data_IF_336579431188
#
_entry.id   IF_336579431188
#
_cell.length_a   1.000
_cell.length_b   1.000
_cell.length_c   1.000
_cell.angle_alpha   90.00
_cell.angle_beta   90.00
_cell.angle_gamma   90.00
#
_symmetry.space_group_name_H-M   'P 1'
#
loop_
_entity.id
_entity.type
_entity.pdbx_description
1 polymer ?
#
# COMPACT_ATOMS: atom_id res chain seq x y z
N UNK A 1 -25.83 43.80 15.25
CA UNK A 1 -26.90 42.36 15.84
C UNK A 1 -26.35 41.08 15.74
N UNK A 2 -26.31 40.71 16.54
CA UNK A 2 -25.27 39.46 17.02
C UNK A 2 -26.63 38.31 17.49
N UNK A 3 -27.03 37.81 16.64
CA UNK A 3 -27.91 36.48 16.98
C UNK A 3 -26.83 35.25 17.47
N UNK A 4 -26.91 34.73 18.44
CA UNK A 4 -26.67 34.13 18.63
C UNK A 4 -26.57 32.46 17.81
N UNK A 5 -25.00 31.55 17.64
CA UNK A 5 -25.26 30.75 16.75
C UNK A 5 -26.44 29.37 17.92
N UNK A 6 -27.63 29.22 17.11
CA UNK A 6 -28.45 27.60 17.82
C UNK A 6 -27.54 26.73 17.77
N UNK A 7 -27.26 26.20 18.83
CA UNK A 7 -27.02 24.49 18.90
C UNK A 7 -27.51 23.71 17.85
N UNK A 8 -27.24 23.53 17.26
CA UNK A 8 -27.71 22.04 16.54
C UNK A 8 -27.60 20.96 17.35
N UNK A 9 -28.97 20.58 17.77
CA UNK A 9 -29.19 19.26 18.22
C UNK A 9 -28.21 18.19 17.76
N UNK A 10 -27.38 17.58 18.97
CA UNK A 10 -26.43 16.31 18.37
C UNK A 10 -27.20 15.37 17.82
N UNK A 11 -27.95 14.56 17.22
CA UNK A 11 -27.89 13.79 16.35
C UNK A 11 -27.36 12.62 16.57
N UNK A 12 -27.05 12.13 17.57
CA UNK A 12 -26.14 10.66 17.75
C UNK A 12 -26.82 9.76 16.54
N UNK A 13 -25.68 9.67 15.23
CA UNK A 13 -26.53 8.95 14.16
C UNK A 13 -26.62 7.38 14.97
N UNK A 14 -27.42 6.61 14.73
CA UNK A 14 -28.08 5.43 15.43
C UNK A 14 -26.52 4.86 14.27
N UNK A 15 -25.79 3.86 15.60
CA UNK A 15 -24.86 2.82 15.11
C UNK A 15 -25.44 2.18 14.05
N UNK A 16 -24.95 2.42 12.88
CA UNK A 16 -25.59 1.21 11.73
C UNK A 16 -26.09 -0.06 11.92
N UNK A 17 -26.68 -0.44 11.89
CA UNK A 17 -27.52 -1.48 11.96
C UNK A 17 -26.96 -2.67 11.32
N UNK A 18 -26.39 -3.59 12.06
CA UNK A 18 -25.83 -4.63 11.15
C UNK A 18 -26.38 -5.60 9.59
N UNK A 19 -25.80 -5.22 8.92
CA UNK A 19 -26.24 -5.99 7.62
C UNK A 19 -26.16 -7.31 7.80
N UNK A 20 -28.20 -7.20 7.82
CA UNK A 20 -28.83 -8.72 7.54
C UNK A 20 -28.32 -9.65 6.71
N UNK A 21 -26.97 -10.09 7.05
CA UNK A 21 -26.82 -11.11 6.05
C UNK A 21 -28.29 -12.62 5.50
N UNK A 22 -28.51 -12.33 4.38
CA UNK A 22 -29.65 -13.88 3.85
C UNK A 22 -29.30 -14.90 4.54
N UNK A 23 -29.96 -15.87 4.93
CA UNK A 23 -29.68 -17.43 5.72
C UNK A 23 -29.14 -18.19 4.74
N UNK A 24 -29.08 -17.72 3.48
CA UNK A 24 -28.60 -18.64 2.36
C UNK A 24 -27.25 -18.27 2.01
N UNK A 25 -27.08 -16.98 2.07
CA UNK A 25 -24.86 -16.29 2.07
C UNK A 25 -24.64 -17.20 3.37
N UNK A 26 -25.00 -17.50 4.39
CA UNK A 26 -24.80 -18.01 5.41
C UNK A 26 -24.17 -19.18 5.15
N UNK A 27 -25.36 -20.34 4.94
CA UNK A 27 -25.01 -21.54 3.91
C UNK A 27 -23.75 -21.79 3.71
N UNK A 28 -23.71 -21.40 2.36
CA UNK A 28 -22.94 -20.99 1.38
C UNK A 28 -21.84 -21.02 1.73
N UNK A 29 -21.25 -19.95 2.93
CA UNK A 29 -20.10 -19.49 3.34
C UNK A 29 -19.38 -20.67 4.35
N UNK A 30 -20.74 -20.98 5.13
CA UNK A 30 -20.55 -22.07 5.78
C UNK A 30 -19.76 -23.36 4.91
N UNK A 31 -20.48 -23.83 3.80
CA UNK A 31 -19.75 -25.03 3.20
C UNK A 31 -18.60 -24.84 2.37
N UNK A 32 -18.12 -23.18 2.02
CA UNK A 32 -17.38 -22.59 1.23
C UNK A 32 -16.20 -22.59 2.67
N UNK A 33 -16.00 -22.56 3.85
CA UNK A 33 -15.00 -22.41 4.99
C UNK A 33 -15.08 -24.08 4.93
N UNK A 34 -15.94 -24.84 5.24
CA UNK A 34 -15.59 -26.41 5.29
C UNK A 34 -14.84 -27.09 4.31
N UNK A 35 -14.75 -26.69 3.12
CA UNK A 35 -14.68 -27.16 1.60
C UNK A 35 -12.87 -26.84 2.15
N UNK A 36 -12.47 -25.47 2.34
CA UNK A 36 -11.44 -24.95 2.73
C UNK A 36 -10.62 -25.69 3.94
N UNK A 37 -11.57 -26.37 4.93
CA UNK A 37 -11.03 -26.48 6.57
C UNK A 37 -10.42 -28.14 6.05
N UNK A 38 -11.74 -28.81 5.79
CA UNK A 38 -11.83 -30.44 5.55
C UNK A 38 -10.40 -30.79 5.07
N UNK A 39 -9.59 -30.67 4.19
CA UNK A 39 -8.70 -31.27 3.76
C UNK A 39 -7.43 -30.64 4.59
N UNK A 40 -7.61 -29.91 5.45
CA UNK A 40 -6.41 -29.80 6.27
C UNK A 40 -6.44 -30.50 7.48
N UNK A 41 -7.66 -30.36 8.25
CA UNK A 41 -7.80 -31.48 8.92
C UNK A 41 -7.88 -32.81 9.26
N UNK A 42 -8.52 -33.66 7.71
CA UNK A 42 -7.64 -34.47 7.29
C UNK A 42 -6.22 -34.65 7.20
N UNK A 43 -5.61 -34.00 6.54
CA UNK A 43 -4.23 -34.16 6.60
C UNK A 43 -3.56 -34.06 8.44
N UNK A 44 -4.35 -33.11 9.26
CA UNK A 44 -3.33 -33.54 10.37
C UNK A 44 -3.87 -34.44 10.86
N UNK A 45 -4.98 -35.28 10.48
CA UNK A 45 -5.53 -36.80 10.88
C UNK A 45 -3.68 -38.44 10.57
N UNK A 46 -3.13 -37.99 9.61
CA UNK A 46 -2.56 -38.44 9.27
C UNK A 46 -0.57 -38.10 9.54
N UNK A 47 -0.57 -37.04 9.69
CA UNK A 47 0.20 -36.65 10.89
C UNK A 47 1.02 -37.28 12.01
N UNK A 48 2.26 -38.26 12.53
CA UNK A 48 2.55 -38.45 13.25
C UNK A 48 3.57 -37.48 14.19
N UNK A 49 2.39 -37.02 15.34
CA UNK A 49 2.66 -36.04 16.26
C UNK A 49 3.72 -36.29 16.97
N UNK A 50 3.95 -37.05 17.52
CA UNK A 50 4.96 -38.08 18.28
C UNK A 50 6.24 -37.94 17.59
N UNK A 51 6.44 -38.28 16.91
CA UNK A 51 7.67 -38.25 15.62
C UNK A 51 7.82 -36.81 15.00
N UNK A 52 6.67 -35.34 15.00
CA UNK A 52 7.12 -34.46 14.16
C UNK A 52 8.59 -33.81 14.89
N UNK A 53 8.67 -33.81 15.88
CA UNK A 53 10.07 -33.06 16.60
C UNK A 53 11.04 -33.84 16.49
N UNK A 54 11.15 -34.96 15.88
CA UNK A 54 12.65 -35.84 15.68
C UNK A 54 12.71 -35.31 14.32
N UNK A 55 11.29 -35.44 13.28
CA UNK A 55 11.24 -35.10 11.79
C UNK A 55 11.66 -33.56 11.60
N UNK A 56 11.94 -32.74 12.29
CA UNK A 56 12.12 -31.12 11.97
C UNK A 56 13.30 -31.08 12.73
N UNK A 57 14.26 -31.94 13.46
CA UNK A 57 15.79 -32.42 14.01
C UNK A 57 16.86 -33.57 12.92
N UNK A 58 16.16 -33.42 12.40
CA UNK A 58 16.46 -34.24 11.00
C UNK A 58 17.50 -33.24 10.14
N UNK A 59 18.80 -33.91 9.80
CA UNK A 59 19.83 -32.65 8.89
C UNK A 59 19.24 -32.53 8.00
N UNK A 60 18.43 -33.97 7.14
CA UNK A 60 17.98 -33.79 6.25
C UNK A 60 16.96 -32.68 5.64
N UNK A 61 15.82 -32.93 6.84
CA UNK A 61 14.73 -31.60 7.22
C UNK A 61 15.48 -30.39 7.65
N UNK A 62 16.34 -30.20 8.41
CA UNK A 62 17.19 -29.07 8.76
C UNK A 62 17.51 -28.63 7.16
N UNK A 63 18.30 -29.33 6.16
CA UNK A 63 18.56 -28.90 4.37
C UNK A 63 17.80 -28.14 4.45
N UNK A 64 16.49 -28.63 3.69
CA UNK A 64 15.21 -28.66 3.18
C UNK A 64 14.86 -27.18 3.77
N UNK A 65 14.67 -26.86 5.15
CA UNK A 65 13.62 -25.58 5.67
C UNK A 65 15.12 -24.76 5.15
N UNK A 66 16.16 -24.83 5.55
CA UNK A 66 17.57 -23.33 5.12
C UNK A 66 17.41 -23.12 3.85
N UNK A 67 17.42 -24.21 2.95
CA UNK A 67 17.11 -23.61 1.13
C UNK A 67 16.16 -23.22 1.08
N UNK A 68 14.43 -23.72 1.70
CA UNK A 68 13.33 -23.10 1.64
C UNK A 68 13.28 -21.63 2.05
N UNK A 69 13.80 -21.17 3.41
CA UNK A 69 13.38 -20.54 4.53
C UNK A 69 14.45 -19.30 3.47
N UNK A 70 15.49 -19.30 3.27
CA UNK A 70 16.39 -18.44 2.60
C UNK A 70 16.51 -17.68 1.39
N UNK A 71 15.53 -19.20 0.81
CA UNK A 71 15.73 -18.45 -1.17
C UNK A 71 14.22 -17.60 -0.58
N UNK A 72 13.26 -17.98 0.20
CA UNK A 72 11.77 -17.56 0.26
C UNK A 72 12.04 -15.89 0.60
N UNK A 73 12.98 -15.77 1.79
CA UNK A 73 13.40 -14.65 2.07
C UNK A 73 14.30 -13.63 1.14
N UNK A 74 15.59 -14.14 0.34
CA UNK A 74 15.68 -13.12 -0.73
C UNK A 74 14.87 -13.30 -1.96
N UNK A 75 14.36 -13.98 -2.08
CA UNK A 75 12.97 -13.91 -3.46
C UNK A 75 11.98 -12.74 -2.69
N UNK A 76 11.69 -12.70 -1.61
CA UNK A 76 10.56 -11.71 -0.74
C UNK A 76 11.35 -10.51 -0.60
N UNK A 77 12.36 -10.02 -0.18
CA UNK A 77 13.75 -8.86 0.02
C UNK A 77 13.19 -8.11 -1.79
N UNK A 78 13.75 -8.88 -2.94
CA UNK A 78 14.00 -8.58 -3.72
C UNK A 78 12.43 -7.85 -4.77
N UNK A 79 11.93 -9.27 -4.44
CA UNK A 79 10.34 -8.89 -4.58
C UNK A 79 9.73 -7.78 -4.66
N UNK A 80 9.67 -7.10 -2.87
CA UNK A 80 9.42 -5.81 -2.59
C UNK A 80 10.59 -4.63 -3.01
N UNK A 81 11.51 -4.51 -3.43
CA UNK A 81 12.33 -3.56 -3.75
C UNK A 81 12.08 -3.29 -5.50
N UNK A 82 11.75 -4.50 -6.04
CA UNK A 82 11.52 -4.30 -7.13
C UNK A 82 9.76 -3.87 -7.29
N UNK A 83 8.98 -4.29 -7.01
CA UNK A 83 7.65 -4.48 -6.86
C UNK A 83 6.73 -3.39 -6.29
N UNK A 84 7.60 -2.90 -5.12
CA UNK A 84 6.83 -1.57 -4.65
C UNK A 84 7.26 -0.61 -5.49
N UNK A 85 8.42 -0.08 -6.42
CA UNK A 85 8.38 1.06 -7.36
C UNK A 85 7.73 0.70 -8.69
N UNK A 86 7.58 -0.73 -8.86
CA UNK A 86 7.00 -1.06 -10.34
C UNK A 86 5.48 -0.62 -9.81
N UNK A 87 4.83 -1.01 -8.84
CA UNK A 87 3.14 0.04 -8.72
C UNK A 87 3.02 1.19 -8.69
N UNK A 88 4.60 1.83 -7.94
CA UNK A 88 4.07 2.87 -7.77
C UNK A 88 4.13 3.68 -9.20
N UNK A 89 5.00 3.37 -10.18
CA UNK A 89 5.21 3.77 -11.62
C UNK A 89 4.00 3.44 -12.70
N UNK A 90 3.03 1.94 -12.40
CA UNK A 90 2.37 2.12 -13.14
C UNK A 90 1.17 2.78 -12.81
N UNK A 91 0.62 3.87 -11.46
CA UNK A 91 0.00 4.98 -11.40
C UNK A 91 0.16 6.17 -12.37
N UNK A 92 1.68 6.42 -12.46
CA UNK A 92 2.02 7.33 -13.70
C UNK A 92 1.65 7.17 -15.38
N UNK A 93 1.52 5.96 -15.51
CA UNK A 93 1.52 5.71 -16.70
C UNK A 93 0.28 5.77 -17.29
N UNK A 94 -0.31 6.90 -18.01
CA UNK A 94 -1.45 7.54 -18.52
C UNK A 94 -2.21 6.70 -19.51
N UNK A 95 -0.78 5.66 -20.78
CA UNK A 95 -1.69 5.02 -21.75
C UNK A 95 -1.06 3.30 -21.27
N UNK A 96 -1.40 2.61 -21.49
CA UNK A 96 -1.15 0.89 -21.44
C UNK A 96 -0.96 0.60 -20.41
N UNK A 97 -1.43 1.15 -19.21
CA UNK A 97 -1.37 1.11 -17.37
C UNK A 97 -2.04 -0.36 -17.44
N UNK A 98 -3.25 -0.59 -18.14
CA UNK A 98 -3.73 -1.86 -18.00
C UNK A 98 -3.00 -2.93 -18.55
N UNK A 99 -2.59 -2.91 -19.54
CA UNK A 99 -1.75 -3.79 -20.65
C UNK A 99 -0.53 -3.96 -19.53
N UNK A 100 0.52 -3.56 -18.95
CA UNK A 100 1.35 -3.88 -18.45
C UNK A 100 0.78 -4.29 -16.74
N UNK A 101 -0.29 -4.00 -16.64
CA UNK A 101 -0.82 -5.10 -15.09
C UNK A 101 -1.44 -6.09 -15.56
N UNK A 102 -1.93 -6.42 -16.93
CA UNK A 102 -1.75 -7.60 -17.42
C UNK A 102 -1.00 -8.65 -17.68
N UNK A 103 0.12 -8.21 -18.51
CA UNK A 103 1.46 -8.51 -18.14
C UNK A 103 2.17 -9.33 -16.75
N UNK A 104 2.17 -8.37 -15.69
CA UNK A 104 2.67 -8.17 -14.69
C UNK A 104 1.56 -9.77 -13.88
N UNK A 105 0.14 -10.23 -14.15
CA UNK A 105 -0.09 -11.12 -13.62
C UNK A 105 0.27 -12.19 -14.53
N UNK A 106 0.45 -12.21 -15.64
CA UNK A 106 0.86 -13.54 -16.24
C UNK A 106 1.30 -14.23 -15.65
N UNK A 107 2.67 -14.42 -14.94
CA UNK A 107 3.06 -15.83 -14.21
C UNK A 107 2.17 -16.34 -13.15
N UNK A 108 1.22 -15.39 -12.91
CA UNK A 108 0.08 -16.09 -11.92
C UNK A 108 -0.92 -16.83 -13.22
N UNK A 109 -0.70 -16.50 -14.11
CA UNK A 109 -1.88 -17.07 -15.28
C UNK A 109 -1.12 -18.76 -15.58
N UNK A 110 0.55 -18.37 -15.38
CA UNK A 110 0.98 -19.99 -16.38
C UNK A 110 1.08 -21.23 -15.07
N UNK A 111 0.62 -22.08 -16.56
CA UNK A 111 1.33 -23.46 -15.36
C UNK A 111 2.79 -22.86 -15.15
N UNK A 112 2.95 -23.94 -13.85
CA UNK A 112 4.38 -24.01 -13.04
C UNK A 112 5.36 -24.44 -14.29
N UNK A 113 5.26 -25.45 -14.69
CA UNK A 113 6.25 -25.78 -15.98
C UNK A 113 6.46 -25.37 -16.52
N UNK A 114 5.18 -24.06 -17.43
CA UNK A 114 5.42 -23.31 -18.36
C UNK A 114 6.47 -21.98 -17.64
N UNK A 115 6.48 -21.86 -16.68
CA UNK A 115 6.62 -20.49 -15.63
C UNK A 115 8.27 -21.07 -15.94
N UNK A 116 8.88 -21.96 -15.53
CA UNK A 116 10.23 -22.81 -15.12
C UNK A 116 10.59 -22.51 -16.40
N UNK A 117 9.95 -22.88 -17.39
CA UNK A 117 10.52 -23.23 -19.21
C UNK A 117 10.92 -22.29 -19.63
N UNK A 118 10.17 -20.95 -19.22
CA UNK A 118 10.41 -19.53 -19.52
C UNK A 118 11.38 -18.80 -18.81
N UNK A 119 11.99 -19.45 -17.92
CA UNK A 119 13.02 -18.79 -17.24
C UNK A 119 14.20 -19.91 -17.74
N UNK A 120 14.35 -20.83 -18.04
CA UNK A 120 14.89 -21.92 -18.93
C UNK A 120 15.52 -21.20 -20.18
N UNK A 121 14.25 -21.08 -20.87
CA UNK A 121 14.78 -20.11 -21.94
C UNK A 121 15.43 -18.72 -21.98
N UNK A 122 15.48 -18.01 -20.89
CA UNK A 122 15.52 -16.86 -20.55
C UNK A 122 17.06 -17.10 -20.41
N UNK A 123 17.34 -17.65 -18.78
CA UNK A 123 18.68 -17.39 -18.26
C UNK A 123 19.02 -18.87 -17.76
N UNK A 124 18.37 -20.11 -18.96
CA UNK A 124 19.28 -21.33 -18.71
C UNK A 124 20.48 -21.47 -19.41
N UNK A 125 21.62 -22.18 -19.48
CA UNK A 125 22.51 -22.01 -20.06
C UNK A 125 22.64 -22.31 -21.03
N UNK A 126 21.58 -22.30 -21.93
CA UNK A 126 21.82 -22.19 -23.69
C UNK A 126 20.49 -21.05 -23.59
N UNK A 127 20.12 -20.57 -22.84
CA UNK A 127 19.05 -19.16 -22.85
C UNK A 127 19.51 -18.26 -23.81
N UNK A 128 18.71 -17.23 -24.01
CA UNK A 128 19.17 -15.96 -24.64
C UNK A 128 19.71 -15.19 -24.49
N UNK A 129 19.97 -15.18 -22.66
CA UNK A 129 21.33 -14.53 -22.10
C UNK A 129 22.53 -15.06 -21.64
N UNK A 130 22.48 -16.31 -21.88
CA UNK A 130 24.13 -16.74 -21.96
C UNK A 130 25.16 -16.37 -22.00
N UNK A 131 25.48 -15.78 -23.43
CA UNK A 131 26.29 -15.32 -23.78
C UNK A 131 26.68 -14.11 -23.07
N UNK A 132 26.13 -13.19 -22.09
CA UNK A 132 25.83 -12.29 -21.32
C UNK A 132 26.72 -12.99 -19.58
N UNK A 133 25.97 -13.86 -19.28
CA UNK A 133 25.95 -14.72 -18.10
C UNK A 133 27.45 -15.49 -17.69
N UNK A 134 27.40 -15.98 -19.14
CA UNK A 134 28.70 -16.71 -19.46
C UNK A 134 29.95 -15.81 -19.02
N UNK A 135 30.07 -14.24 -19.84
CA UNK A 135 30.87 -13.63 -19.65
C UNK A 135 31.02 -13.49 -17.80
N UNK A 136 29.95 -13.32 -17.20
CA UNK A 136 29.78 -12.58 -16.19
C UNK A 136 30.09 -13.47 -15.27
N UNK A 137 30.60 -15.29 -15.04
CA UNK A 137 30.16 -16.22 -14.71
C UNK A 137 29.23 -16.57 -13.59
N UNK A 138 28.03 -15.98 -14.22
CA UNK A 138 27.03 -16.37 -13.54
C UNK A 138 26.36 -17.31 -13.41
N UNK A 139 25.37 -18.04 -13.10
CA UNK A 139 25.13 -19.48 -13.12
C UNK A 139 23.10 -19.78 -12.56
N UNK A 140 22.04 -19.32 -13.12
CA UNK A 140 21.35 -19.41 -12.12
C UNK A 140 20.59 -21.08 -12.34
N UNK A 141 20.56 -21.35 -13.95
CA UNK A 141 19.86 -22.79 -13.39
C UNK A 141 20.77 -23.77 -12.83
N UNK A 142 19.90 -24.93 -12.38
CA UNK A 142 20.72 -26.09 -11.19
C UNK A 142 21.90 -24.79 -9.89
N UNK A 143 21.36 -23.71 -9.76
CA UNK A 143 21.97 -23.07 -8.62
C UNK A 143 20.96 -22.49 -7.57
N UNK A 144 21.84 -22.06 -6.41
CA UNK A 144 20.61 -21.47 -5.37
C UNK A 144 19.96 -20.00 -5.86
N UNK A 145 20.66 -19.51 -6.75
CA UNK A 145 20.03 -17.96 -7.62
C UNK A 145 19.24 -18.59 -8.33
N UNK A 146 19.13 -19.25 -8.81
CA UNK A 146 17.73 -19.68 -10.01
C UNK A 146 16.40 -19.66 -8.75
N UNK A 147 16.97 -20.83 -7.72
CA UNK A 147 15.34 -21.12 -6.95
C UNK A 147 15.15 -19.66 -6.62
N UNK A 148 16.12 -18.74 -5.84
CA UNK A 148 15.39 -17.53 -5.90
C UNK A 148 14.81 -16.17 -7.06
N UNK A 149 15.42 -16.58 -8.26
CA UNK A 149 15.07 -16.04 -9.38
C UNK A 149 13.77 -16.97 -9.92
N UNK A 150 13.23 -17.70 -9.46
CA UNK A 150 11.72 -18.76 -9.77
C UNK A 150 11.21 -18.13 -9.09
N UNK A 151 11.23 -17.89 -7.50
CA UNK A 151 10.51 -17.62 -6.30
C UNK A 151 10.11 -16.14 -6.72
N UNK A 152 10.95 -14.83 -7.54
CA UNK A 152 10.88 -13.94 -7.33
C UNK A 152 10.12 -14.08 -8.42
N UNK A 153 10.26 -14.49 -9.71
CA UNK A 153 9.09 -14.28 -10.61
C UNK A 153 7.55 -14.59 -10.46
N UNK A 154 7.34 -15.63 -9.61
CA UNK A 154 5.39 -16.24 -9.13
C UNK A 154 5.64 -15.21 -8.39
N UNK A 155 6.26 -14.81 -7.16
CA UNK A 155 6.01 -13.88 -6.01
C UNK A 155 5.83 -12.17 -6.41
N UNK A 156 6.19 -11.64 -7.21
CA UNK A 156 6.09 -10.45 -7.80
C UNK A 156 4.72 -9.69 -8.28
N UNK A 157 3.75 -10.61 -8.60
CA UNK A 157 2.37 -9.84 -8.67
C UNK A 157 2.11 -10.31 -7.35
N UNK A 158 2.11 -10.62 -6.32
CA UNK A 158 1.64 -10.17 -5.22
C UNK A 158 1.52 -9.11 -4.28
N UNK A 159 3.19 -8.73 -4.31
CA UNK A 159 3.62 -6.89 -3.80
C UNK A 159 2.74 -6.12 -4.99
N UNK A 160 3.18 -6.64 -6.31
CA UNK A 160 2.37 -5.23 -7.08
C UNK A 160 0.63 -5.25 -6.96
N UNK A 161 0.28 -6.09 -6.73
CA UNK A 161 -0.85 -5.95 -6.85
C UNK A 161 -1.48 -5.46 -5.09
N UNK A 162 -0.82 -5.87 -4.40
CA UNK A 162 -1.45 -5.67 -2.97
C UNK A 162 -1.27 -3.67 -3.05
N UNK A 163 0.19 -3.37 -3.32
CA UNK A 163 0.24 -2.02 -3.17
C UNK A 163 0.04 -1.35 -4.48
N UNK A 164 -0.64 -1.64 -5.67
CA UNK A 164 -1.22 -0.67 -6.65
C UNK A 164 -2.47 -0.96 -6.22
N UNK A 165 -3.23 -1.46 -5.62
CA UNK A 165 -4.48 -1.73 -5.18
C UNK A 165 -5.08 -0.57 -3.67
N UNK A 166 -4.14 -0.48 -3.02
CA UNK A 166 -3.80 0.34 -1.97
C UNK A 166 -3.46 1.97 -2.22
N UNK A 167 -2.97 1.90 -3.30
CA UNK A 167 -2.18 3.22 -4.02
C UNK A 167 -3.88 4.06 -4.50
N UNK A 168 -4.52 3.17 -5.56
CA UNK A 168 -5.54 3.43 -5.77
C UNK A 168 -6.61 4.00 -5.72
N UNK A 169 -6.70 3.75 -3.38
CA UNK A 169 -7.05 3.79 -2.34
C UNK A 169 -6.91 5.45 -2.15
N UNK A 170 -5.33 5.96 -2.18
CA UNK A 170 -5.22 7.46 -1.74
C UNK A 170 -5.76 8.26 -2.83
N UNK A 171 -6.57 9.13 -1.73
CA UNK A 171 -7.33 10.48 -2.09
C UNK A 171 -6.47 11.35 -2.83
N UNK A 172 -6.47 11.66 -4.03
CA UNK A 172 -5.71 12.82 -4.79
C UNK A 172 -5.60 14.04 -4.22
N UNK A 173 -6.25 14.59 -3.57
CA UNK A 173 -6.26 15.69 -2.75
C UNK A 173 -5.43 15.69 -1.54
N UNK A 174 -4.87 14.54 -0.99
CA UNK A 174 -3.16 14.27 -0.51
C UNK A 174 -2.40 14.92 -1.23
N UNK A 175 -2.19 14.03 -2.33
CA UNK A 175 -0.71 14.75 -3.12
C UNK A 175 -1.02 15.65 -3.92
N UNK A 176 -2.26 16.83 -4.07
CA UNK A 176 -2.79 18.22 -4.55
C UNK A 176 -1.94 19.04 -3.35
N UNK A 177 -2.44 18.24 -1.88
CA UNK A 177 -2.26 19.66 -0.71
C UNK A 177 -0.85 19.61 -0.47
N UNK A 178 -0.19 18.29 -0.58
CA UNK A 178 1.47 18.25 -0.80
C UNK A 178 2.16 19.12 -1.99
N UNK A 179 1.60 19.10 -2.84
CA UNK A 179 2.18 19.88 -4.11
C UNK A 179 2.04 21.80 -3.66
N UNK A 180 0.63 21.71 -3.52
CA UNK A 180 -0.12 23.03 -2.61
C UNK A 180 1.58 23.92 -1.36
N UNK A 181 1.62 23.14 -0.63
CA UNK A 181 2.62 23.20 0.37
C UNK A 181 4.86 23.50 -0.03
N UNK A 182 4.35 22.75 -1.21
CA UNK A 182 6.03 22.74 -1.91
C UNK A 182 6.48 21.33 -1.80
N UNK A 183 6.01 20.06 -1.35
CA UNK A 183 7.11 18.97 -0.98
C UNK A 183 7.88 18.63 -2.49
N UNK A 184 8.40 18.08 -2.08
CA UNK A 184 9.35 17.79 -3.81
C UNK A 184 8.97 16.24 -3.20
N UNK A 185 8.85 15.38 -5.06
CA UNK A 185 8.72 14.44 -5.15
C UNK A 185 9.39 13.44 -4.08
N UNK A 186 10.70 13.70 -3.88
CA UNK A 186 11.21 12.50 -2.91
C UNK A 186 10.64 13.01 -1.22
N UNK A 187 10.42 13.93 -1.14
CA UNK A 187 9.17 14.13 0.33
C UNK A 187 7.83 13.55 0.01
N UNK A 188 7.43 13.55 -0.85
CA UNK A 188 6.16 13.15 -1.14
C UNK A 188 6.46 11.53 -0.81
N UNK A 189 7.20 10.79 -1.36
CA UNK A 189 7.44 9.64 -1.57
C UNK A 189 7.65 9.06 -0.09
N UNK A 190 8.58 9.59 0.89
CA UNK A 190 9.04 9.30 1.81
C UNK A 190 7.89 9.58 3.08
N UNK A 191 7.28 10.61 2.96
CA UNK A 191 6.58 11.43 4.20
C UNK A 191 5.17 10.87 3.59
N UNK A 192 4.71 10.89 2.52
CA UNK A 192 2.75 10.36 2.39
C UNK A 192 3.11 8.66 2.09
N UNK A 193 3.80 8.57 1.10
CA UNK A 193 3.44 7.74 0.40
C UNK A 193 3.73 6.29 0.66
N UNK A 194 4.78 6.11 0.92
CA UNK A 194 5.56 5.17 1.98
C UNK A 194 4.97 4.21 2.92
N UNK A 195 4.54 5.69 3.85
CA UNK A 195 3.99 5.01 4.97
C UNK A 195 2.12 5.25 5.08
N UNK A 196 1.73 5.69 3.98
CA UNK A 196 0.51 5.34 3.34
C UNK A 196 0.31 3.86 3.58
N UNK A 197 1.45 3.72 2.81
CA UNK A 197 1.41 2.05 1.99
C UNK A 197 1.96 0.91 2.60
N UNK A 198 1.71 1.58 3.89
CA UNK A 198 2.87 0.52 4.85
C UNK A 198 2.07 -1.16 5.05
N UNK A 199 0.61 -1.30 5.28
CA UNK A 199 -0.02 -2.49 5.66
C UNK A 199 0.21 -3.06 4.33
N UNK A 200 -0.49 -2.66 3.07
CA UNK A 200 -0.65 -3.08 1.67
C UNK A 200 1.08 -3.46 1.72
N UNK A 201 2.37 -3.14 1.71
CA UNK A 201 3.83 -3.23 1.75
C UNK A 201 3.52 -4.47 2.65
N UNK A 202 3.37 -4.96 4.12
CA UNK A 202 3.31 -5.98 4.81
C UNK A 202 2.53 -6.73 4.44
N UNK A 203 1.51 -6.44 4.22
CA UNK A 203 0.73 -7.94 3.34
C UNK A 203 1.03 -8.48 2.36
N UNK A 204 1.86 -7.67 1.23
CA UNK A 204 2.26 -7.89 -0.36
C UNK A 204 3.50 -8.60 0.36
N UNK A 205 4.15 -8.36 1.36
CA UNK A 205 5.63 -9.04 1.55
C UNK A 205 4.98 -10.47 2.47
N UNK A 206 3.81 -10.32 2.95
CA UNK A 206 3.76 -11.54 3.69
C UNK A 206 2.89 -12.62 2.53
N UNK A 207 2.09 -12.09 1.78
CA UNK A 207 1.98 -13.17 0.88
C UNK A 207 2.86 -13.80 -0.39
N UNK A 208 3.99 -12.76 -0.70
CA UNK A 208 4.56 -13.18 -1.47
C UNK A 208 5.78 -14.07 -0.66
N UNK A 209 6.14 -14.22 0.60
CA UNK A 209 7.19 -15.17 1.40
C UNK A 209 6.32 -16.26 1.28
N UNK A 210 4.72 -16.18 1.91
CA UNK A 210 4.57 -17.89 1.58
C UNK A 210 4.11 -18.10 0.08
N UNK A 211 4.20 -17.66 -0.51
CA UNK A 211 3.87 -17.85 -2.07
C UNK A 211 4.93 -18.73 -2.45
N UNK A 212 6.40 -18.00 -1.93
CA UNK A 212 7.47 -18.50 -2.24
C UNK A 212 7.57 -19.91 -1.35
N UNK A 213 7.16 -20.19 -0.20
CA UNK A 213 7.41 -20.99 0.78
C UNK A 213 6.93 -22.33 -0.19
N UNK A 214 5.82 -22.21 -0.79
CA UNK A 214 5.35 -22.94 -1.14
C UNK A 214 5.52 -23.04 -2.86
N UNK A 215 6.48 -22.76 -3.44
CA UNK A 215 7.04 -22.78 -4.75
C UNK A 215 7.42 -23.93 -4.50
N UNK A 216 6.83 -25.19 -6.06
CA UNK A 216 6.99 -26.20 -6.63
C UNK A 216 8.06 -26.64 -8.15
N UNK A 217 6.91 -26.50 -9.03
CA UNK A 217 6.48 -26.92 -9.71
C UNK A 217 7.95 -25.98 -11.14
N UNK A 218 7.53 -24.33 -10.98
CA UNK A 218 8.89 -23.69 -11.73
C UNK A 218 10.10 -24.19 -11.07
N UNK A 219 10.75 -23.98 -9.26
CA UNK A 219 11.76 -24.29 -9.21
C UNK A 219 12.18 -25.35 -9.62
N UNK A 220 11.74 -26.66 -9.40
CA UNK A 220 11.83 -28.21 -10.25
C UNK A 220 12.54 -28.22 -11.52
N UNK A 221 11.07 -27.53 -12.61
CA UNK A 221 11.87 -27.06 -14.24
C UNK A 221 12.61 -26.41 -14.32
N UNK A 222 13.00 -25.00 -13.68
CA UNK A 222 14.43 -24.15 -13.78
C UNK A 222 15.92 -24.78 -13.11
N UNK A 223 15.42 -24.95 -11.78
CA UNK A 223 16.66 -25.33 -10.82
C UNK A 223 16.76 -26.76 -10.60
N UNK A 224 16.11 -27.15 -10.78
CA UNK A 224 16.44 -28.67 -10.85
C UNK A 224 16.15 -29.32 -8.94
N UNK A 225 16.54 -30.74 -8.90
CA UNK A 225 15.88 -30.85 -7.27
C UNK A 225 17.71 -31.56 -6.91
N UNK A 226 18.48 -30.82 -6.85
CA UNK A 226 19.95 -31.17 -6.43
C UNK A 226 19.96 -30.88 -4.84
N UNK A 227 20.26 -31.86 -4.22
CA UNK A 227 20.31 -31.86 -2.81
C UNK A 227 21.24 -31.02 -2.07
N UNK A 228 21.20 -30.33 -0.65
CA UNK A 228 21.59 -29.13 -0.19
C UNK A 228 22.25 -28.13 -1.13
N UNK A 229 21.50 -28.11 -2.26
CA UNK A 229 21.37 -26.63 -3.18
C UNK A 229 19.90 -26.08 -3.69
N UNK A 230 19.38 -26.75 -4.44
CA UNK A 230 18.80 -26.50 -4.81
C UNK A 230 16.83 -27.18 -4.46
N UNK A 231 17.16 -28.79 -3.45
CA UNK A 231 16.19 -29.18 -2.80
C UNK A 231 15.37 -27.98 -2.32
N UNK A 232 14.02 -27.72 -2.33
CA UNK A 232 13.77 -27.18 -1.30
C UNK A 232 12.06 -28.10 -0.22
N UNK A 233 11.81 -27.55 0.58
CA UNK A 233 10.32 -28.42 1.05
C UNK A 233 9.66 -28.97 0.17
N UNK A 234 9.27 -28.33 -0.60
CA UNK A 234 8.11 -28.61 -1.21
C UNK A 234 8.44 -30.00 -2.33
N UNK A 235 9.78 -29.64 -3.13
CA UNK A 235 10.57 -30.68 -3.55
C UNK A 235 10.47 -31.91 -2.74
N UNK A 236 11.15 -31.83 -1.32
CA UNK A 236 11.40 -32.80 -0.55
C UNK A 236 10.04 -33.52 -0.60
N UNK A 237 8.76 -33.01 0.10
CA UNK A 237 7.38 -33.35 0.34
C UNK A 237 7.24 -34.52 -0.65
N UNK A 238 7.29 -33.81 -2.12
CA UNK A 238 7.48 -34.58 -3.17
C UNK A 238 7.93 -35.89 -3.47
N UNK A 239 9.15 -36.19 -3.06
CA UNK A 239 10.29 -36.95 -3.27
C UNK A 239 9.70 -38.22 -2.11
N UNK A 240 9.69 -37.47 -0.89
CA UNK A 240 9.27 -38.50 0.05
C UNK A 240 7.41 -39.25 0.07
N UNK A 241 6.89 -38.38 -0.75
CA UNK A 241 5.35 -39.37 -1.05
C UNK A 241 5.66 -40.65 -1.79
N UNK A 242 6.98 -40.79 -2.62
CA UNK A 242 7.14 -41.73 -3.21
C UNK A 242 7.51 -42.74 -2.19
N UNK A 243 8.68 -42.70 -1.18
CA UNK A 243 9.31 -43.66 -0.36
C UNK A 243 8.86 -43.82 0.82
N UNK A 244 8.73 -42.33 1.76
CA UNK A 244 7.87 -42.98 2.67
C UNK A 244 6.52 -41.55 3.27
N UNK A 245 5.36 -41.96 2.73
CA UNK A 245 4.25 -41.29 2.93
C UNK A 245 4.04 -40.84 4.12
N UNK A 246 4.59 -41.02 5.27
CA UNK A 246 4.08 -40.52 6.58
C UNK A 246 5.17 -39.18 6.82
N UNK A 247 6.14 -39.57 6.03
CA UNK A 247 7.38 -38.70 6.40
C UNK A 247 7.03 -37.42 5.51
N UNK A 248 6.43 -37.64 4.35
CA UNK A 248 5.78 -36.48 3.59
C UNK A 248 4.77 -35.80 4.50
N UNK A 249 3.84 -36.67 4.86
CA UNK A 249 3.01 -35.55 5.77
C UNK A 249 3.48 -34.86 7.29
N UNK A 250 4.28 -35.54 7.57
CA UNK A 250 5.01 -34.63 8.54
C UNK A 250 6.11 -33.38 7.70
N UNK A 251 6.42 -33.67 6.94
CA UNK A 251 6.99 -32.64 6.41
C UNK A 251 5.78 -31.45 5.87
N UNK A 252 5.29 -31.86 5.23
CA UNK A 252 3.92 -30.78 5.08
C UNK A 252 3.07 -30.32 6.34
N UNK A 253 3.41 -30.96 7.50
CA UNK A 253 2.60 -30.14 8.30
C UNK A 253 4.03 -28.91 9.10
N UNK A 254 5.07 -29.16 8.65
CA UNK A 254 5.85 -28.05 9.14
C UNK A 254 6.05 -27.06 7.95
N UNK A 255 5.53 -27.59 6.99
CA UNK A 255 5.64 -26.06 5.99
C UNK A 255 4.53 -25.44 6.03
N UNK A 256 3.26 -26.44 6.67
CA UNK A 256 1.85 -25.61 6.59
C UNK A 256 2.27 -24.69 7.92
N UNK A 257 2.69 -25.45 8.83
CA UNK A 257 2.54 -24.51 10.46
C UNK A 257 3.45 -22.99 10.16
N UNK A 258 4.57 -22.99 9.60
CA UNK A 258 5.42 -22.27 9.45
C UNK A 258 4.58 -21.28 8.30
N UNK A 259 4.05 -21.53 7.22
CA UNK A 259 3.03 -20.78 6.83
C UNK A 259 2.33 -19.70 7.17
N UNK A 260 1.23 -20.76 8.00
CA UNK A 260 0.61 -20.25 9.12
C UNK A 260 1.04 -19.18 10.20
N UNK A 261 1.96 -19.67 10.91
CA UNK A 261 2.75 -18.45 11.19
C UNK A 261 3.61 -17.03 10.94
N UNK A 262 3.54 -17.48 9.83
CA UNK A 262 3.83 -16.25 8.55
C UNK A 262 2.46 -15.17 8.38
N UNK A 263 1.85 -15.98 8.09
CA UNK A 263 0.23 -15.25 7.78
C UNK A 263 -0.18 -14.44 8.69
N UNK A 264 -0.41 -15.55 10.27
CA UNK A 264 -0.90 -14.58 11.26
C UNK A 264 -0.19 -13.79 11.82
N UNK A 265 1.46 -13.24 11.91
CA UNK A 265 2.51 -12.50 12.01
C UNK A 265 1.66 -11.12 11.53
N UNK A 266 1.88 -11.41 9.54
CA UNK A 266 1.58 -10.37 9.31
C UNK A 266 0.25 -9.70 9.13
N UNK A 267 -0.80 -11.00 9.30
CA UNK A 267 -2.24 -10.26 9.62
C UNK A 267 -2.45 -9.60 10.89
N UNK A 268 -1.63 -9.95 11.79
CA UNK A 268 -2.06 -9.19 13.37
C UNK A 268 -0.85 -8.25 13.12
N UNK A 269 -0.14 -7.79 12.04
CA UNK A 269 0.54 -6.56 11.86
C UNK A 269 -0.12 -5.54 11.21
N UNK A 270 -0.78 -5.92 10.05
CA UNK A 270 -1.87 -5.31 9.43
C UNK A 270 -2.75 -4.48 10.16
N UNK A 271 -3.54 -5.56 11.17
CA UNK A 271 -5.00 -5.08 12.00
C UNK A 271 -4.58 -4.23 13.05
N UNK A 272 -3.35 -4.22 13.54
CA UNK A 272 -3.33 -3.07 14.83
C UNK A 272 -3.25 -2.00 14.47
N UNK A 273 -3.61 -1.60 13.49
CA UNK A 273 -3.98 0.39 12.70
C UNK A 273 -4.85 0.27 11.99
N UNK A 274 -6.23 -0.42 12.58
CA UNK A 274 -7.77 -0.07 12.29
C UNK A 274 -8.08 0.93 13.52
N UNK A 275 -8.07 2.22 12.93
CA UNK A 275 -8.46 3.72 13.46
C UNK A 275 -8.94 3.43 14.47
N UNK A 276 -9.68 3.81 15.67
CA UNK A 276 -10.77 3.80 16.07
C UNK A 276 -11.54 5.80 16.14
N UNK A 277 -12.88 5.96 15.74
CA UNK A 277 -12.91 7.57 15.61
C UNK A 277 -12.91 7.94 16.77
N UNK A 278 -12.33 8.78 16.78
CA UNK A 278 -12.10 10.11 18.17
C UNK A 278 -13.49 10.83 18.09
N UNK A 279 -14.49 10.72 18.39
CA UNK A 279 -15.46 11.72 19.03
C UNK A 279 -14.68 12.44 19.70
N UNK A 280 -14.78 13.96 19.57
CA UNK A 280 -14.31 15.28 20.46
C UNK A 280 -15.07 16.25 19.88
N UNK A 281 -15.87 16.72 21.21
CA UNK A 281 -16.42 18.36 20.95
C UNK A 281 -15.30 19.11 20.75
N UNK A 282 -15.31 19.89 20.37
CA UNK A 282 -14.40 21.74 20.40
C UNK A 282 -15.04 22.13 21.62
N UNK A 283 -14.23 22.52 22.49
CA UNK A 283 -14.80 23.19 23.78
C UNK A 283 -14.45 24.55 24.07
N UNK A 284 -13.05 25.47 23.69
CA UNK A 284 -13.40 26.23 23.91
C UNK A 284 -11.96 27.14 22.48
N UNK A 285 -13.05 28.10 21.44
CA UNK A 285 -12.97 28.61 20.64
C UNK A 285 -11.93 29.58 20.47
N UNK A 286 -11.03 30.18 20.20
CA UNK A 286 -10.54 31.93 20.90
C UNK A 286 -10.11 32.50 19.75
N UNK A 287 -10.71 33.28 19.51
CA UNK A 287 -10.94 33.54 17.75
C UNK A 287 -10.67 35.24 17.76
N UNK A 288 -9.84 36.00 18.98
CA UNK A 288 -8.96 37.18 19.22
C UNK A 288 -7.60 36.56 18.95
N UNK A 289 -7.04 35.37 19.55
CA UNK A 289 -5.74 34.69 19.30
C UNK A 289 -5.73 33.97 18.07
N UNK A 290 -6.75 33.65 17.34
CA UNK A 290 -6.78 32.89 15.76
C UNK A 290 -6.43 34.06 14.68
N UNK A 291 -7.65 35.38 15.07
CA UNK A 291 -7.23 36.31 14.22
C UNK A 291 -5.75 37.08 14.39
N UNK A 292 -5.13 36.96 15.21
CA UNK A 292 -3.31 37.09 15.55
C UNK A 292 -3.08 36.45 15.01
N UNK A 293 -2.89 35.35 15.15
CA UNK A 293 -2.28 34.13 14.52
C UNK A 293 -2.04 34.10 12.75
N UNK A 294 -3.51 34.36 12.38
CA UNK A 294 -3.67 34.26 11.34
C UNK A 294 -3.54 35.64 10.44
N UNK A 295 -3.47 36.43 11.09
CA UNK A 295 -3.32 37.83 10.30
C UNK A 295 -2.62 38.31 9.57
N UNK A 296 -3.06 38.47 8.40
CA UNK A 296 -2.19 38.85 6.89
C UNK A 296 -1.06 40.08 7.10
N UNK A 297 0.08 39.34 6.72
CA UNK A 297 1.22 40.40 6.82
C UNK A 297 1.45 41.17 5.57
N UNK A 298 0.16 41.25 4.82
CA UNK A 298 0.28 42.14 3.46
C UNK A 298 -1.73 41.83 3.21
N UNK A 299 -1.73 43.13 2.87
CA UNK A 299 -2.77 43.04 2.00
C UNK A 299 -3.09 42.29 0.76
N UNK A 300 -4.01 41.06 0.79
CA UNK A 300 -4.35 40.54 -0.78
C UNK A 300 -4.73 41.08 -1.74
N UNK A 301 -4.01 40.76 -3.10
CA UNK A 301 -4.53 41.65 -4.22
C UNK A 301 -5.15 40.78 -4.82
N UNK A 302 -6.49 41.39 -5.71
CA UNK A 302 -7.46 41.04 -6.25
C UNK A 302 -7.13 39.71 -7.06
N UNK A 303 -8.09 39.10 -7.55
CA UNK A 303 -7.48 37.84 -8.37
C UNK A 303 -8.21 37.74 -9.32
N UNK A 304 -8.33 38.17 -10.87
CA UNK A 304 -8.69 37.90 -12.06
C UNK A 304 -7.96 36.54 -12.96
N UNK A 305 -9.34 35.84 -13.28
CA UNK A 305 -9.20 35.10 -14.24
C UNK A 305 -10.00 34.81 -15.76
N UNK A 306 -9.88 34.30 -16.79
CA UNK A 306 -11.11 34.97 -17.98
C UNK A 306 -11.78 35.79 -18.06
N UNK A 307 -11.13 37.00 -17.33
CA UNK A 307 -12.53 38.23 -17.17
C UNK A 307 -13.32 38.44 -16.42
N UNK A 308 -12.64 37.38 -15.44
CA UNK A 308 -13.70 37.51 -14.01
C UNK A 308 -12.80 38.05 -12.33
N UNK A 309 -12.94 38.89 -12.28
CA UNK A 309 -12.19 39.59 -10.87
C UNK A 309 -13.08 38.98 -9.57
N UNK A 310 -12.40 38.71 -8.70
CA UNK A 310 -12.44 38.73 -7.15
C UNK A 310 -11.98 39.55 -6.59
N UNK A 311 -12.56 40.41 -6.20
CA UNK A 311 -12.00 41.26 -4.92
C UNK A 311 -11.06 41.39 -3.76
N UNK A 312 -10.03 42.13 -3.35
CA UNK A 312 -9.84 41.44 -2.21
C UNK A 312 -10.25 42.19 -1.19
N UNK A 313 -10.45 41.40 0.34
CA UNK A 313 -11.30 42.02 1.27
C UNK A 313 -12.98 41.60 1.58
N UNK A 314 -13.01 40.88 0.07
CA UNK A 314 -14.39 40.47 -0.01
C UNK A 314 -14.77 38.84 0.18
N UNK A 315 -16.03 38.71 0.38
CA UNK A 315 -16.30 37.02 -0.01
C UNK A 315 -17.13 38.07 -1.33
N UNK A 316 -16.29 36.52 -1.82
CA UNK A 316 -17.23 36.11 -3.31
C UNK A 316 -17.90 34.96 -3.20
N UNK A 317 -19.25 35.04 -3.56
CA UNK A 317 -20.09 33.87 -3.72
C UNK A 317 -19.71 33.07 -5.08
N UNK A 318 -19.54 31.94 -5.86
CA UNK A 318 -20.00 31.29 -6.69
C UNK A 318 -20.92 30.39 -7.18
N UNK A 319 -21.78 31.13 -7.36
CA UNK A 319 -23.04 30.41 -7.73
C UNK A 319 -23.62 29.37 -9.40
N UNK A 320 -24.22 28.89 -9.07
CA UNK A 320 -24.42 27.80 -10.52
C UNK A 320 -24.64 26.21 -10.32
N UNK A 321 -25.13 25.65 -11.80
CA UNK A 321 -25.29 24.14 -11.58
C UNK A 321 -24.55 23.25 -11.72
N UNK A 322 -24.66 22.13 -10.74
CA UNK A 322 -24.05 20.85 -11.33
C UNK A 322 -23.24 21.21 -12.82
N UNK A 323 -21.92 20.76 -12.87
CA UNK A 323 -21.61 20.65 -14.27
C UNK A 323 -20.80 21.88 -14.54
N UNK A 324 -21.49 23.26 -13.96
CA UNK A 324 -20.57 24.49 -14.89
C UNK A 324 -19.24 25.32 -14.48
N UNK A 325 -18.66 23.89 -14.04
CA UNK A 325 -16.96 24.80 -13.81
C UNK A 325 -16.81 25.21 -12.80
N UNK A 326 -17.41 25.55 -11.22
CA UNK A 326 -17.08 26.28 -10.74
C UNK A 326 -15.66 25.20 -10.08
N UNK A 327 -15.50 23.93 -9.63
CA UNK A 327 -14.59 23.37 -9.23
C UNK A 327 -13.31 23.52 -10.31
N UNK A 328 -13.64 23.88 -11.24
CA UNK A 328 -12.60 23.45 -12.35
C UNK A 328 -11.42 25.12 -12.00
N UNK A 329 -12.90 25.95 -12.34
CA UNK A 329 -12.46 27.37 -12.08
C UNK A 329 -11.26 27.78 -10.28
N UNK A 330 -11.94 27.23 -9.68
CA UNK A 330 -11.19 27.28 -8.32
C UNK A 330 -9.78 26.40 -8.28
N UNK A 331 -10.09 25.39 -9.48
CA UNK A 331 -8.49 24.23 -9.32
C UNK A 331 -7.61 25.15 -10.18
N UNK A 332 -7.79 25.98 -11.23
CA UNK A 332 -6.97 26.79 -11.64
C UNK A 332 -6.56 28.50 -11.24
N UNK A 333 -7.39 28.47 -10.31
CA UNK A 333 -6.85 29.29 -9.43
C UNK A 333 -5.98 29.47 -9.00
N UNK A 334 -5.88 28.12 -8.53
CA UNK A 334 -5.08 27.64 -6.95
C UNK A 334 -3.76 26.42 -7.86
N UNK A 335 -3.82 26.64 -9.30
CA UNK A 335 -3.13 25.93 -9.79
C UNK A 335 -2.65 24.41 -9.62
N UNK A 336 -3.61 23.85 -9.56
CA UNK A 336 -4.19 21.99 -9.55
C UNK A 336 -4.56 21.66 -10.69
N UNK A 337 -5.01 22.73 -12.01
CA UNK A 337 -5.61 22.84 -13.25
C UNK A 337 -4.86 23.55 -14.00
N UNK A 338 -4.31 23.13 -15.00
CA UNK A 338 -4.17 23.80 -16.08
C UNK A 338 -4.96 24.37 -16.84
N UNK A 339 -4.48 25.69 -18.09
CA UNK A 339 -4.98 26.56 -18.38
C UNK A 339 -6.27 28.16 -17.82
N UNK A 340 -6.18 28.90 -18.69
CA UNK A 340 -6.71 30.12 -18.02
C UNK A 340 -5.59 31.12 -17.91
N UNK A 341 -5.70 32.14 -17.92
CA UNK A 341 -4.86 33.34 -17.42
C UNK A 341 -4.97 33.57 -16.10
N UNK A 342 -4.17 33.60 -15.19
CA UNK A 342 -4.48 33.83 -13.75
C UNK A 342 -3.45 35.14 -13.46
N UNK A 343 -4.53 36.38 -13.09
CA UNK A 343 -3.26 37.56 -12.47
C UNK A 343 -3.58 37.61 -11.19
N UNK A 344 -2.51 37.43 -10.28
CA UNK A 344 -2.84 38.19 -8.79
C UNK A 344 -2.38 39.74 -8.72
N UNK A 345 -3.42 40.68 -8.67
CA UNK A 345 -3.10 42.27 -9.21
C UNK A 345 -2.44 42.34 -10.17
N UNK A 346 -1.09 42.55 -10.47
CA UNK A 346 -0.53 42.58 -11.48
C UNK A 346 0.31 41.94 -12.12
N UNK A 347 0.25 40.97 -11.47
CA UNK A 347 1.61 39.33 -11.64
C UNK A 347 0.63 38.38 -12.59
N UNK A 348 1.07 37.82 -13.65
CA UNK A 348 0.66 36.79 -13.99
C UNK A 348 1.08 35.29 -13.46
N UNK A 349 0.88 34.55 -12.69
CA UNK A 349 0.58 33.57 -11.94
C UNK A 349 0.51 32.17 -12.93
N UNK A 350 0.13 32.39 -14.10
CA UNK A 350 -0.33 30.98 -14.89
C UNK A 350 0.43 30.20 -14.81
N UNK A 351 1.62 30.62 -15.04
CA UNK A 351 2.97 29.24 -15.03
C UNK A 351 3.20 29.20 -13.56
N UNK A 352 3.12 29.56 -12.64
CA UNK A 352 3.63 29.25 -11.72
C UNK A 352 3.13 27.98 -10.96
N UNK A 353 3.75 27.00 -9.96
CA UNK A 353 3.07 25.45 -9.57
C UNK A 353 2.35 26.40 -7.95
N UNK A 354 1.47 25.39 -8.10
CA UNK A 354 0.54 25.97 -6.52
C UNK A 354 1.01 26.75 -5.35
N UNK A 355 2.30 26.50 -4.74
CA UNK A 355 2.89 26.36 -4.07
C UNK A 355 3.61 28.09 -3.81
N UNK A 356 3.57 28.35 -4.83
CA UNK A 356 4.33 29.51 -5.60
C UNK A 356 3.20 31.04 -5.80
N UNK A 357 1.92 30.05 -5.92
CA UNK A 357 0.70 31.43 -6.01
C UNK A 357 0.39 32.56 -5.56
N UNK A 358 0.72 32.01 -3.73
CA UNK A 358 -0.29 32.45 -2.57
C UNK A 358 -1.71 32.58 -2.68
N UNK A 359 -2.25 31.28 -3.18
CA UNK A 359 -3.35 30.91 -3.46
C UNK A 359 -3.51 29.95 -2.54
N UNK A 360 -4.45 29.70 -1.31
CA UNK A 360 -5.40 28.24 -0.87
C UNK A 360 -6.00 27.94 -1.16
N UNK A 361 -6.40 26.91 -1.50
CA UNK A 361 -7.53 26.05 -2.19
C UNK A 361 -8.11 25.03 -0.68
N UNK A 362 -9.13 25.61 -0.16
CA UNK A 362 -9.47 24.22 0.80
C UNK A 362 -11.06 23.63 0.13
N UNK A 363 -11.00 22.33 -0.01
CA UNK A 363 -11.81 21.23 -0.44
C UNK A 363 -13.08 20.53 0.25
N UNK A 364 -13.99 20.32 0.00
CA UNK A 364 -14.61 18.94 0.80
C UNK A 364 -14.21 18.05 1.50
N UNK A 365 -12.98 17.49 0.93
CA UNK A 365 -12.64 16.18 1.52
C UNK A 365 -11.11 17.21 2.24
N UNK A 366 -10.99 16.50 3.25
CA UNK A 366 -9.82 17.34 4.16
C UNK A 366 -8.38 16.42 3.14
N UNK A 367 -7.21 17.14 2.56
CA UNK A 367 -5.96 16.35 2.00
C UNK A 367 -5.43 16.46 3.08
N UNK A 368 -5.11 15.99 4.39
CA UNK A 368 -4.44 15.97 5.17
C UNK A 368 -4.00 14.53 5.39
N UNK A 369 -2.31 14.39 5.30
CA UNK A 369 -1.93 12.68 5.19
C UNK A 369 -2.33 12.12 6.60
N UNK A 370 -2.40 11.25 6.32
CA UNK A 370 -3.57 10.42 7.34
C UNK A 370 -2.83 9.70 8.22
N UNK A 371 -1.53 9.19 7.85
CA UNK A 371 -0.20 8.86 9.06
C UNK A 371 0.44 9.90 9.76
N UNK A 372 0.15 11.46 9.43
CA UNK A 372 0.96 12.45 10.55
C UNK A 372 -0.42 12.00 11.63
N UNK A 373 0.11 13.28 12.67
CA UNK A 373 -0.59 13.66 13.75
C UNK A 373 -0.69 14.92 13.41
N UNK A 374 -2.09 15.57 14.02
CA UNK A 374 -2.38 16.99 13.40
C UNK A 374 -1.74 17.75 13.54
N UNK A 375 -0.77 18.09 14.85
CA UNK A 375 0.51 18.58 14.93
C UNK A 375 1.27 18.73 13.73
N UNK A 376 1.90 17.53 13.26
CA UNK A 376 2.79 17.19 11.91
C UNK A 376 2.20 17.82 10.93
N UNK A 377 0.79 17.78 10.89
CA UNK A 377 0.15 18.29 9.06
C UNK A 377 -0.19 19.66 9.27
N UNK A 378 -0.09 20.03 10.41
CA UNK A 378 -0.42 21.66 11.00
C UNK A 378 1.74 22.21 10.35
N UNK A 379 2.13 21.64 11.05
CA UNK A 379 3.39 22.18 10.67
C UNK A 379 4.39 21.58 9.58
N UNK A 380 3.84 20.86 8.72
CA UNK A 380 4.15 20.92 7.21
C UNK A 380 3.93 22.24 6.49
N UNK A 381 2.57 22.89 6.95
CA UNK A 381 1.96 23.67 6.16
C UNK A 381 2.74 25.19 6.59
N UNK A 382 2.95 25.37 8.85
CA UNK A 382 3.53 26.14 8.92
C UNK A 382 4.76 26.49 8.85
N UNK A 383 5.48 25.21 9.18
CA UNK A 383 6.82 25.27 8.79
C UNK A 383 7.59 25.67 10.84
N UNK A 384 6.53 26.06 11.14
CA UNK A 384 6.74 26.10 12.47
C UNK A 384 6.00 25.38 13.95
N UNK A 385 6.62 24.78 14.41
CA UNK A 385 6.16 23.76 15.22
C UNK A 385 5.52 24.83 16.59
N UNK A 386 6.05 25.35 17.02
CA UNK A 386 5.46 26.62 18.25
C UNK A 386 4.33 27.07 17.89
N UNK A 387 3.97 27.77 16.64
CA UNK A 387 2.96 28.27 15.52
C UNK A 387 1.76 27.36 15.59
N UNK A 388 2.57 26.16 15.41
CA UNK A 388 1.52 24.99 14.94
C UNK A 388 0.69 24.66 16.63
N UNK A 389 1.33 24.52 17.39
CA UNK A 389 0.98 24.14 18.62
C UNK A 389 0.04 25.44 19.57
N UNK A 390 0.39 26.97 18.83
CA UNK A 390 -0.56 27.76 19.21
C UNK A 390 -1.97 27.91 18.45
N UNK A 391 -1.83 27.75 17.46
CA UNK A 391 -2.41 27.82 15.99
C UNK A 391 -3.87 26.37 17.18
N UNK A 392 -3.16 25.07 17.28
CA UNK A 392 -4.36 24.37 18.08
C UNK A 392 -4.97 24.68 19.24
N UNK A 393 -4.33 25.17 19.97
CA UNK A 393 -4.33 25.82 21.49
C UNK A 393 -5.67 26.66 20.89
N UNK A 394 -5.63 27.98 20.19
CA UNK A 394 -6.23 28.62 19.90
C UNK A 394 -8.03 28.33 19.45
N UNK A 395 -7.70 26.97 18.26
CA UNK A 395 -8.77 26.75 18.03
C UNK A 395 -9.30 25.41 18.64
N UNK A 396 -9.24 25.30 20.08
CA UNK A 396 -9.55 24.28 20.91
C UNK A 396 -9.29 22.94 20.59
N UNK A 397 -8.39 22.76 19.52
CA UNK A 397 -7.88 21.33 19.54
C UNK A 397 -6.85 21.01 20.04
N UNK A 398 -6.12 21.27 20.62
CA UNK A 398 -5.17 20.86 21.52
C UNK A 398 -4.97 19.58 21.87
N UNK A 399 -5.80 19.22 22.57
CA UNK A 399 -5.38 17.57 23.11
C UNK A 399 -5.69 16.60 21.79
N UNK A 400 -6.08 17.03 20.37
CA UNK A 400 -5.95 15.85 19.19
C UNK A 400 -4.43 16.33 18.17
N UNK A 401 -3.79 17.06 19.14
CA UNK A 401 -2.23 17.34 18.53
C UNK A 401 -1.48 16.38 18.51
N UNK A 402 -1.59 15.09 19.36
CA UNK A 402 -0.94 14.07 18.78
C UNK A 402 -1.70 13.15 18.52
N UNK A 403 -3.45 13.30 17.88
CA UNK A 403 -3.80 12.37 17.43
C UNK A 403 -3.23 12.43 16.26
N UNK A 404 -4.13 11.20 15.09
CA UNK A 404 -3.67 11.15 13.48
C UNK A 404 -4.79 11.68 13.18
N UNK A 405 -4.53 12.17 11.76
CA UNK A 405 -5.60 12.72 10.84
C UNK A 405 -6.61 11.81 10.50
N UNK A 406 -6.37 10.08 10.42
CA UNK A 406 -6.91 9.23 10.20
C UNK A 406 -8.51 8.79 11.38
N UNK A 407 -8.39 9.46 12.13
CA UNK A 407 -9.09 9.19 13.54
C UNK A 407 -10.07 10.50 13.53
#
# INVERSE_FOLDING_TARGET
>A
LSQPLRSFPHSSAPLARPITIPGVLAVLAFFGCAFLLLPLAALATRVSWDTLGNTLLEPATQTLLDITLRSALYATIITVLIGVPMAIMLQRLRRGSQLVRVLILLPLAMPPVVAGLSLTALLGRRGITAPILNALELQFAFAFAGVVVAHIFIALPFVVITVDAALRQIDREVFDSAAGIGMSPWQVLWRITLPTLRSAIVTGTGLAFVRSLGEFGTTLTFAGSLPGTTRTMPIGIYLARETDPTDAYNLAAILILLALLVLLSTGIFAMRRIPKPVARTITDLDTDALRDLCAPTHPAPDITINGVTFRSGQVTALVGPNGSGKTTLLGRIGGRLTGGQVVLGDADVSALPPHRRGVVVVTQQPGLPPFATVVQALTMVTRDSDRSRRLLAASGLQELAGVRCDR
#
